data_IF_485536296012
#
_entry.id   IF_485536296012
#
_cell.length_a   1.000
_cell.length_b   1.000
_cell.length_c   1.000
_cell.angle_alpha   90.00
_cell.angle_beta   90.00
_cell.angle_gamma   90.00
#
_symmetry.space_group_name_H-M   'P 1'
#
loop_
_entity.id
_entity.type
_entity.pdbx_description
1 polymer ?
#
# COMPACT_ATOMS: atom_id res chain seq x y z
N UNK A 1 -46.52 -39.23 -50.92
CA UNK A 1 -47.14 -40.61 -51.72
C UNK A 1 -45.91 -41.47 -50.36
N UNK A 2 -46.72 -42.56 -49.53
CA UNK A 2 -46.26 -43.14 -48.73
C UNK A 2 -44.79 -43.01 -47.43
N UNK A 3 -45.65 -43.26 -46.38
CA UNK A 3 -44.63 -43.06 -45.03
C UNK A 3 -43.56 -44.37 -45.27
N UNK A 4 -42.59 -44.77 -44.70
CA UNK A 4 -42.43 -45.30 -43.06
C UNK A 4 -41.00 -45.14 -43.14
N UNK A 5 -40.37 -45.52 -41.67
CA UNK A 5 -40.85 -46.22 -40.58
C UNK A 5 -40.03 -45.56 -39.54
N UNK A 6 -40.28 -46.20 -37.86
CA UNK A 6 -40.10 -45.89 -36.83
C UNK A 6 -38.71 -46.57 -36.19
N UNK A 7 -38.45 -46.02 -35.15
CA UNK A 7 -37.89 -47.11 -33.82
C UNK A 7 -36.34 -46.96 -33.88
N UNK A 8 -35.03 -46.64 -32.55
CA UNK A 8 -35.25 -47.41 -32.01
C UNK A 8 -34.25 -46.77 -30.82
N UNK A 9 -34.45 -46.70 -29.64
CA UNK A 9 -34.71 -46.06 -28.43
C UNK A 9 -32.69 -46.91 -28.55
N UNK A 10 -31.93 -46.44 -27.68
CA UNK A 10 -30.83 -46.43 -26.52
C UNK A 10 -30.68 -45.30 -25.46
N UNK A 11 -31.22 -45.50 -24.47
CA UNK A 11 -30.70 -44.50 -23.29
C UNK A 11 -29.32 -44.83 -22.52
N UNK A 12 -28.33 -43.97 -22.41
CA UNK A 12 -26.99 -44.15 -21.62
C UNK A 12 -27.10 -43.29 -20.68
N UNK A 13 -27.49 -43.62 -19.69
CA UNK A 13 -27.01 -43.30 -18.34
C UNK A 13 -25.83 -43.51 -17.96
N UNK A 14 -25.17 -42.17 -17.77
CA UNK A 14 -23.53 -42.52 -16.90
C UNK A 14 -23.54 -40.76 -15.95
N UNK A 15 -23.79 -40.67 -15.03
CA UNK A 15 -22.50 -40.82 -13.87
C UNK A 15 -22.29 -39.62 -13.58
N UNK A 16 -22.68 -38.31 -12.67
CA UNK A 16 -21.56 -38.14 -11.58
C UNK A 16 -20.03 -37.53 -12.07
N UNK A 17 -19.90 -36.21 -12.14
CA UNK A 17 -18.96 -35.67 -11.51
C UNK A 17 -19.29 -34.32 -10.34
N UNK A 18 -19.38 -34.49 -9.97
CA UNK A 18 -19.04 -33.58 -8.27
C UNK A 18 -18.00 -32.91 -8.55
N UNK A 19 -18.09 -31.84 -9.35
CA UNK A 19 -16.32 -30.72 -9.03
C UNK A 19 -16.93 -30.03 -7.90
N UNK A 20 -16.11 -30.53 -6.74
CA UNK A 20 -15.78 -29.74 -5.35
C UNK A 20 -15.08 -28.44 -5.86
N UNK A 21 -15.23 -27.64 -6.11
CA UNK A 21 -14.95 -26.50 -6.27
C UNK A 21 -14.44 -26.16 -4.58
N UNK A 22 -12.95 -26.53 -4.32
CA UNK A 22 -12.27 -25.93 -3.53
C UNK A 22 -12.45 -24.62 -3.16
N UNK A 23 -13.15 -24.02 -2.68
CA UNK A 23 -12.99 -22.36 -2.85
C UNK A 23 -12.02 -22.31 -1.82
N UNK A 24 -10.70 -22.36 -1.89
CA UNK A 24 -9.50 -21.79 -1.19
C UNK A 24 -9.84 -20.06 -0.67
N UNK A 25 -10.81 -20.18 0.96
CA UNK A 25 -10.89 -18.47 0.75
C UNK A 25 -8.91 -18.44 1.06
N UNK A 26 -8.26 -17.97 0.28
CA UNK A 26 -7.26 -17.15 0.81
C UNK A 26 -7.68 -15.97 1.25
N UNK A 27 -7.26 -15.87 2.98
CA UNK A 27 -8.08 -14.73 3.02
C UNK A 27 -7.41 -13.05 2.15
N UNK A 28 -8.43 -12.87 2.21
CA UNK A 28 -7.84 -11.48 1.33
C UNK A 28 -6.83 -10.55 2.24
N UNK A 29 -5.82 -10.82 2.34
CA UNK A 29 -4.90 -9.67 2.84
C UNK A 29 -5.33 -8.27 2.19
N UNK A 30 -6.04 -7.38 2.61
CA UNK A 30 -6.35 -6.15 2.36
C UNK A 30 -5.69 -5.37 1.82
N UNK A 31 -4.29 -5.44 1.73
CA UNK A 31 -3.42 -4.80 1.69
C UNK A 31 -3.18 -4.59 0.36
N UNK A 32 -3.19 -3.38 0.21
CA UNK A 32 -3.53 -3.33 -1.68
C UNK A 32 -2.21 -3.22 -2.35
N UNK A 33 -1.35 -3.64 -1.98
CA UNK A 33 0.36 -4.50 -2.71
C UNK A 33 0.88 -3.29 -2.94
N UNK A 34 2.71 -3.62 -3.14
CA UNK A 34 3.27 -2.46 -3.55
C UNK A 34 3.28 -1.66 -4.12
N UNK A 35 2.60 -1.91 -5.59
CA UNK A 35 2.63 -1.31 -6.70
C UNK A 35 1.17 -0.63 -6.48
N UNK A 36 0.64 -0.53 -5.90
CA UNK A 36 -0.37 0.71 -5.15
C UNK A 36 0.33 1.80 -4.23
N UNK A 37 0.57 1.37 -3.35
CA UNK A 37 1.57 2.08 -2.30
C UNK A 37 2.82 2.74 -2.65
N UNK A 38 3.57 2.39 -4.11
CA UNK A 38 4.20 3.00 -4.76
C UNK A 38 3.72 3.93 -5.24
N UNK A 39 2.49 3.73 -6.08
CA UNK A 39 1.56 4.78 -7.25
C UNK A 39 0.92 5.71 -5.92
N UNK A 40 0.40 5.58 -4.68
CA UNK A 40 0.17 6.60 -3.98
C UNK A 40 1.30 7.16 -3.33
N UNK A 41 2.31 6.64 -3.18
CA UNK A 41 3.39 8.52 -2.39
C UNK A 41 3.80 8.64 -3.71
N UNK A 42 3.83 8.53 -5.21
CA UNK A 42 4.67 9.12 -6.18
C UNK A 42 3.62 9.93 -6.56
N UNK A 43 2.01 10.14 -6.70
CA UNK A 43 1.26 10.93 -7.40
C UNK A 43 1.21 11.85 -6.68
N UNK A 44 0.94 12.28 -5.16
CA UNK A 44 1.22 13.93 -4.97
C UNK A 44 2.60 14.48 -5.23
N UNK A 45 2.48 15.76 -5.65
CA UNK A 45 3.77 16.24 -6.05
C UNK A 45 4.95 16.33 -4.28
N UNK A 46 3.89 16.69 -3.46
CA UNK A 46 5.03 16.48 -1.83
C UNK A 46 3.56 15.93 -1.01
N UNK A 47 4.10 15.85 0.09
CA UNK A 47 3.59 14.96 1.46
C UNK A 47 4.09 16.26 2.54
N UNK A 48 3.50 16.40 3.41
CA UNK A 48 3.97 16.91 4.97
C UNK A 48 3.79 15.19 5.87
N UNK A 49 4.93 15.35 5.96
CA UNK A 49 5.53 14.53 7.66
C UNK A 49 5.22 15.12 8.85
N UNK A 50 4.29 14.57 9.71
CA UNK A 50 3.99 15.31 11.21
C UNK A 50 4.32 14.07 12.14
N UNK A 51 5.50 14.53 12.70
CA UNK A 51 5.87 13.76 14.60
C UNK A 51 5.45 14.56 15.51
N UNK A 52 5.43 13.51 16.54
CA UNK A 52 4.73 14.16 17.42
C UNK A 52 4.79 13.02 18.99
N UNK A 53 5.29 13.04 20.00
CA UNK A 53 5.59 12.05 20.96
C UNK A 53 4.27 12.41 22.11
N UNK A 54 3.38 11.64 21.31
CA UNK A 54 1.61 11.74 22.03
C UNK A 54 1.53 10.34 21.47
N UNK A 55 -0.31 10.05 22.52
CA UNK A 55 -1.07 8.82 22.48
C UNK A 55 -1.70 9.63 21.55
N UNK A 56 -2.41 10.56 20.94
CA UNK A 56 -3.24 10.65 20.09
C UNK A 56 -3.11 10.15 18.53
N UNK A 57 -4.49 9.69 17.85
CA UNK A 57 -4.62 9.40 17.28
C UNK A 57 -4.48 10.23 15.62
N UNK A 58 -4.20 12.01 15.91
CA UNK A 58 -4.16 12.90 14.83
C UNK A 58 -3.12 13.67 15.30
N UNK A 59 -2.20 14.60 14.31
CA UNK A 59 -1.30 15.64 14.92
C UNK A 59 -1.74 16.66 15.42
N UNK A 60 -1.18 17.18 16.41
CA UNK A 60 -1.57 18.59 16.94
C UNK A 60 -0.93 19.61 16.30
N UNK A 61 -0.85 20.61 16.94
CA UNK A 61 -0.71 22.00 16.31
C UNK A 61 1.05 21.92 16.76
N UNK A 62 1.41 21.13 17.62
CA UNK A 62 2.55 21.14 18.26
C UNK A 62 3.62 19.93 17.08
N UNK A 63 3.27 19.09 16.88
CA UNK A 63 3.95 18.22 15.89
C UNK A 63 4.52 19.20 14.83
N UNK A 64 5.94 18.43 15.37
CA UNK A 64 6.95 18.69 14.24
C UNK A 64 6.66 18.55 12.72
N UNK A 65 6.55 19.87 11.86
CA UNK A 65 5.96 19.26 10.43
C UNK A 65 7.46 19.56 9.11
N UNK A 66 7.10 18.34 8.24
CA UNK A 66 8.47 18.31 7.81
C UNK A 66 7.89 18.42 5.84
N UNK A 67 8.49 18.48 5.32
CA UNK A 67 7.95 18.66 3.54
C UNK A 67 8.61 17.00 3.08
N UNK A 68 8.26 16.46 2.43
CA UNK A 68 8.78 15.12 1.76
C UNK A 68 8.27 15.29 0.14
N UNK A 69 8.98 14.96 -0.77
CA UNK A 69 8.88 14.78 -2.39
C UNK A 69 9.05 13.28 -2.15
N UNK A 70 8.58 12.33 -2.95
CA UNK A 70 8.58 11.23 -3.30
C UNK A 70 8.85 10.80 -4.78
N UNK A 71 9.78 10.04 -5.08
CA UNK A 71 9.98 9.65 -6.92
C UNK A 71 10.27 8.92 -6.65
N UNK A 72 10.37 8.44 -8.45
CA UNK A 72 11.09 7.24 -8.71
C UNK A 72 12.34 7.37 -9.57
N UNK A 73 13.54 6.65 -8.62
CA UNK A 73 14.79 6.63 -9.93
C UNK A 73 15.53 5.31 -9.74
N UNK A 74 15.85 4.90 -11.06
CA UNK A 74 16.49 3.48 -11.08
C UNK A 74 16.06 2.09 -10.59
N UNK A 75 14.02 2.37 -10.89
CA UNK A 75 13.25 1.77 -10.73
C UNK A 75 13.24 1.44 -8.84
N UNK A 76 13.30 2.72 -8.32
CA UNK A 76 13.54 2.11 -6.80
C UNK A 76 12.06 3.58 -6.03
N UNK A 77 11.84 3.45 -5.21
CA UNK A 77 11.28 4.75 -4.68
C UNK A 77 12.05 5.51 -3.89
N UNK A 78 12.32 6.77 -4.37
CA UNK A 78 13.19 7.76 -2.73
C UNK A 78 12.57 8.71 -2.18
N UNK A 79 12.78 9.11 -1.58
CA UNK A 79 12.28 10.01 -0.65
C UNK A 79 12.85 11.41 -0.64
N UNK A 80 12.43 12.66 -0.65
CA UNK A 80 13.63 13.81 -0.49
C UNK A 80 13.22 14.48 0.81
N UNK A 81 13.53 15.28 1.35
CA UNK A 81 13.12 16.04 2.44
C UNK A 81 12.87 17.53 1.45
N UNK A 82 12.18 18.62 1.24
CA UNK A 82 12.34 19.85 0.82
C UNK A 82 12.53 20.98 1.76
N UNK A 83 13.04 21.75 1.08
CA UNK A 83 13.38 23.37 2.03
C UNK A 83 14.53 23.34 3.05
N UNK A 84 15.56 22.63 2.94
CA UNK A 84 16.84 22.66 3.53
C UNK A 84 17.79 23.17 2.69
N UNK A 85 18.44 23.91 3.02
CA UNK A 85 18.90 25.13 2.25
C UNK A 85 20.33 24.37 1.87
N UNK A 86 20.39 23.50 2.36
CA UNK A 86 21.99 22.63 2.52
C UNK A 86 21.12 20.71 1.54
N UNK A 87 21.04 20.94 0.44
CA UNK A 87 21.00 19.63 0.04
C UNK A 87 20.36 18.56 0.82
N UNK A 88 19.19 18.34 1.01
CA UNK A 88 18.54 16.99 1.25
C UNK A 88 19.09 15.85 0.63
N UNK A 89 19.13 15.10 1.37
CA UNK A 89 19.86 13.24 1.23
C UNK A 89 18.53 13.04 0.46
N UNK A 90 18.70 11.95 -0.31
CA UNK A 90 17.91 10.95 -0.82
C UNK A 90 17.96 9.85 -0.05
N UNK A 91 16.71 9.52 0.46
CA UNK A 91 16.51 8.33 0.91
C UNK A 91 15.70 7.25 0.26
N UNK A 92 16.68 5.82 -0.02
CA UNK A 92 15.29 5.07 -0.76
C UNK A 92 14.40 4.42 0.51
N UNK A 93 13.46 4.29 -0.22
CA UNK A 93 11.99 3.70 0.35
C UNK A 93 12.39 2.07 -0.10
N UNK A 94 11.98 1.01 1.20
CA UNK A 94 11.53 -0.65 1.15
C UNK A 94 10.36 -0.36 1.47
N UNK A 95 9.53 -0.40 0.51
CA UNK A 95 8.43 -0.31 0.04
C UNK A 95 7.71 -2.19 0.70
N UNK A 96 6.58 -2.47 0.81
CA UNK A 96 5.60 -3.55 0.82
C UNK A 96 4.75 -3.73 0.68
N UNK A 97 3.69 -4.67 0.97
CA UNK A 97 2.40 -4.16 0.10
C UNK A 97 1.31 -3.53 1.32
N UNK A 98 1.66 -3.50 2.42
CA UNK A 98 0.88 -2.57 3.20
C UNK A 98 1.50 -0.89 3.89
N UNK A 99 2.56 -0.91 2.85
CA UNK A 99 3.02 0.34 3.43
C UNK A 99 4.59 0.43 2.97
N UNK A 100 5.29 1.41 3.58
CA UNK A 100 6.80 1.13 3.61
C UNK A 100 7.89 1.83 4.73
N UNK A 101 9.07 1.16 4.85
CA UNK A 101 10.17 1.89 5.78
C UNK A 101 11.51 2.51 5.19
N UNK A 102 12.31 2.92 5.92
CA UNK A 102 13.45 3.86 4.92
C UNK A 102 14.68 3.90 6.03
N UNK A 103 15.40 5.12 6.02
CA UNK A 103 16.33 4.81 6.74
C UNK A 103 16.46 6.49 7.16
N UNK A 104 17.26 6.99 7.93
CA UNK A 104 17.50 8.33 8.28
C UNK A 104 18.41 8.17 7.35
N UNK A 105 19.02 10.18 7.26
CA UNK A 105 19.71 10.22 6.44
C UNK A 105 20.67 10.45 7.60
N UNK A 106 22.15 10.66 6.93
CA UNK A 106 23.47 10.66 7.88
C UNK A 106 23.47 12.31 9.02
N UNK A 107 23.30 12.68 10.03
CA UNK A 107 24.50 11.91 10.81
C UNK A 107 23.58 10.73 11.96
N UNK A 108 22.15 10.47 11.62
CA UNK A 108 21.50 9.60 12.63
C UNK A 108 21.88 7.91 11.92
N UNK A 109 21.87 7.60 10.85
CA UNK A 109 21.93 6.44 9.82
C UNK A 109 21.50 5.50 10.77
N UNK A 110 20.24 5.94 11.42
CA UNK A 110 19.48 4.74 12.01
C UNK A 110 18.00 4.18 11.16
N UNK A 111 18.12 3.09 11.77
CA UNK A 111 16.67 2.83 10.72
C UNK A 111 15.60 3.49 11.25
N UNK A 112 15.16 4.40 10.35
CA UNK A 112 13.56 5.07 9.91
C UNK A 112 12.36 4.27 10.39
N UNK A 113 11.88 5.19 10.49
CA UNK A 113 10.03 4.60 11.18
C UNK A 113 9.48 3.53 9.96
N UNK A 114 8.25 2.98 10.18
CA UNK A 114 7.78 1.90 9.24
C UNK A 114 6.67 2.99 9.34
N UNK A 115 6.24 3.03 8.27
CA UNK A 115 4.94 3.16 8.15
C UNK A 115 3.60 2.64 7.17
N UNK A 116 2.72 2.20 8.07
CA UNK A 116 1.56 1.50 7.60
C UNK A 116 0.55 2.49 6.85
N UNK A 117 -0.27 1.66 5.22
CA UNK A 117 -1.38 2.50 5.26
C UNK A 117 -2.64 2.54 5.13
N UNK A 118 -3.50 3.48 5.41
CA UNK A 118 -4.42 3.20 6.45
C UNK A 118 -5.77 3.55 5.57
N UNK A 119 -6.53 3.14 4.92
CA UNK A 119 -6.89 3.62 4.07
C UNK A 119 -8.70 3.68 4.32
N UNK A 120 -8.95 4.15 5.74
CA UNK A 120 -9.71 3.96 6.51
C UNK A 120 -9.68 5.78 7.22
N UNK A 121 -8.34 6.46 7.00
CA UNK A 121 -8.01 7.78 7.10
C UNK A 121 -7.19 8.35 5.82
N UNK A 122 -8.21 9.39 5.05
CA UNK A 122 -7.71 9.84 3.64
C UNK A 122 -6.87 11.06 4.20
N UNK A 123 -6.95 11.32 5.39
CA UNK A 123 -6.56 12.45 5.59
C UNK A 123 -5.15 12.23 5.75
N UNK A 124 -4.65 11.17 6.50
CA UNK A 124 -3.53 10.66 7.06
C UNK A 124 -3.07 9.12 6.83
N UNK A 125 -3.24 8.83 5.07
CA UNK A 125 -3.60 7.41 4.64
C UNK A 125 -2.13 6.68 5.42
N UNK A 126 -1.10 7.58 5.42
CA UNK A 126 0.25 6.40 6.47
C UNK A 126 0.32 6.81 7.55
N UNK A 127 0.88 5.94 8.54
CA UNK A 127 1.13 5.94 9.74
C UNK A 127 1.99 5.08 10.36
N UNK A 128 3.10 6.27 11.36
CA UNK A 128 3.67 5.07 12.11
C UNK A 128 3.17 4.50 13.53
N UNK A 129 3.77 3.81 13.88
CA UNK A 129 3.09 2.89 15.37
C UNK A 129 4.39 3.15 16.11
N UNK A 130 5.19 3.77 16.56
CA UNK A 130 5.97 3.92 17.82
C UNK A 130 5.57 5.06 18.63
N UNK A 131 6.35 4.69 20.07
CA UNK A 131 6.02 5.95 20.86
C UNK A 131 5.85 7.35 20.40
N UNK A 132 6.92 7.65 18.91
CA UNK A 132 6.63 8.60 18.27
C UNK A 132 5.92 8.84 17.35
N UNK A 133 4.80 9.13 17.37
CA UNK A 133 4.07 8.70 16.57
C UNK A 133 4.18 9.55 15.00
N UNK A 134 4.14 9.13 13.41
CA UNK A 134 4.29 9.69 12.30
C UNK A 134 2.91 9.85 11.25
N UNK A 135 2.28 10.98 10.86
CA UNK A 135 1.27 10.84 9.71
C UNK A 135 2.09 11.47 8.60
N UNK A 136 1.78 11.14 7.40
CA UNK A 136 2.06 11.44 6.40
C UNK A 136 0.23 11.89 5.81
N UNK A 137 0.42 13.55 5.05
CA UNK A 137 -0.64 14.22 4.47
C UNK A 137 -0.08 14.37 2.95
N UNK A 138 -0.89 14.39 2.11
CA UNK A 138 -0.81 14.57 0.72
C UNK A 138 -0.86 16.18 1.04
N UNK A 139 0.22 16.85 -0.06
CA UNK A 139 -0.50 18.13 -0.15
C UNK A 139 -1.10 18.28 -1.39
N UNK A 140 -2.04 19.14 -1.84
CA UNK A 140 -3.00 19.52 -2.97
C UNK A 140 -2.04 20.50 -4.04
#
# INVERSE_FOLDING_TARGET
MVLNGICMMRAIRSTLAIVLLSVSAFGADNSPGEDAIRSLLIKPETWTMYLEFTDEAMPSDRAQKMIWEYFQRDQKVMGRRVGLAFGGCDLELSLRSDGFSFRWCPPLDASGPSLVYDPSDPQYPFKGHGPQKIWLKANE
#
